data_IF_225224674027
#
_entry.id   IF_225224674027
#
_cell.length_a   1.000
_cell.length_b   1.000
_cell.length_c   1.000
_cell.angle_alpha   90.00
_cell.angle_beta   90.00
_cell.angle_gamma   90.00
#
_symmetry.space_group_name_H-M   'P 1'
#
loop_
_entity.id
_entity.type
_entity.pdbx_description
1 polymer ?
#
# COMPACT_ATOMS: atom_id res chain seq x y z
N UNK A 1 11.34 4.79 -11.75
CA UNK A 1 10.25 4.00 -11.31
C UNK A 1 9.48 4.19 -11.92
N UNK A 2 8.37 3.58 -12.07
CA UNK A 2 7.72 3.47 -13.20
C UNK A 2 6.00 4.24 -12.39
N UNK A 3 5.76 4.87 -13.23
CA UNK A 3 4.55 5.70 -12.80
C UNK A 3 3.12 5.07 -13.71
N UNK A 4 1.73 5.05 -13.66
CA UNK A 4 1.16 4.58 -14.23
C UNK A 4 0.05 6.06 -14.08
N UNK A 5 -0.16 6.84 -15.33
CA UNK A 5 -2.02 7.62 -14.94
C UNK A 5 -3.03 6.96 -15.26
N UNK A 6 -4.04 7.23 -14.74
CA UNK A 6 -5.13 6.17 -14.71
C UNK A 6 -6.22 7.17 -15.46
N UNK A 7 -7.41 6.46 -15.76
CA UNK A 7 -8.45 7.39 -17.00
C UNK A 7 -9.00 8.34 -16.18
N UNK A 8 -8.93 8.88 -14.98
CA UNK A 8 -9.81 10.03 -14.13
C UNK A 8 -8.72 10.50 -13.71
N UNK A 9 -7.43 10.96 -14.37
CA UNK A 9 -6.43 11.62 -14.01
C UNK A 9 -5.26 11.58 -13.12
N UNK A 10 -5.19 10.88 -12.34
CA UNK A 10 -4.87 10.51 -11.20
C UNK A 10 -3.26 9.85 -11.89
N UNK A 11 -2.13 10.48 -11.12
CA UNK A 11 -1.01 9.69 -11.38
C UNK A 11 -0.56 8.66 -10.21
N UNK A 12 -0.20 7.53 -10.34
CA UNK A 12 0.10 6.69 -9.33
C UNK A 12 1.40 6.05 -9.26
N UNK A 13 2.12 5.52 -8.66
CA UNK A 13 3.19 4.71 -8.64
C UNK A 13 3.00 3.94 -6.83
N UNK A 14 3.32 2.44 -7.89
CA UNK A 14 2.46 1.50 -7.14
C UNK A 14 4.42 0.56 -6.07
N UNK A 15 4.10 0.66 -4.65
CA UNK A 15 5.45 0.46 -4.59
C UNK A 15 5.11 -1.35 -4.22
N UNK A 16 4.61 -2.17 -4.51
CA UNK A 16 4.36 -3.38 -4.57
C UNK A 16 5.04 -3.87 -5.77
N UNK A 17 5.74 -5.15 -5.79
CA UNK A 17 6.85 -6.16 -6.98
C UNK A 17 5.88 -6.65 -7.84
N UNK A 18 4.62 -6.53 -7.73
CA UNK A 18 3.56 -7.19 -8.73
C UNK A 18 2.86 -5.89 -9.45
N UNK A 19 2.19 -5.96 -10.52
CA UNK A 19 1.40 -4.89 -11.22
C UNK A 19 0.63 -5.32 -10.81
N UNK A 20 -0.57 -4.36 -11.24
CA UNK A 20 -2.42 -4.44 -10.63
C UNK A 20 -3.35 -3.84 -11.96
N UNK A 21 -3.98 -5.06 -12.65
CA UNK A 21 -5.02 -4.03 -13.15
C UNK A 21 -6.09 -3.89 -12.78
N UNK A 22 -6.57 -2.96 -13.79
CA UNK A 22 -7.87 -1.66 -13.31
C UNK A 22 -8.62 -2.11 -14.03
N UNK A 23 -10.28 -1.30 -13.40
CA UNK A 23 -11.42 -1.36 -14.04
C UNK A 23 -11.38 -0.78 -15.46
N UNK A 24 -10.39 -0.12 -15.97
CA UNK A 24 -10.57 0.62 -17.07
C UNK A 24 -9.70 -0.24 -17.84
N UNK A 25 -9.09 -0.87 -17.81
CA UNK A 25 -7.95 -1.76 -18.51
C UNK A 25 -6.72 -1.25 -17.95
N UNK A 26 -5.87 -0.31 -17.78
CA UNK A 26 -5.10 0.23 -17.60
C UNK A 26 -4.05 -0.80 -16.64
N UNK A 27 -2.76 -1.14 -16.96
CA UNK A 27 -2.12 -1.64 -16.06
C UNK A 27 -1.49 -0.98 -14.88
N UNK A 28 -1.33 -0.67 -14.18
CA UNK A 28 -0.22 -0.43 -13.07
C UNK A 28 0.57 -1.37 -12.90
N UNK A 29 1.68 -0.77 -13.18
CA UNK A 29 3.65 -1.62 -13.42
C UNK A 29 4.07 -1.67 -11.73
N UNK A 30 4.13 -3.60 -11.20
CA UNK A 30 5.02 -3.02 -10.08
C UNK A 30 6.30 -2.48 -9.87
N UNK A 31 6.94 -2.39 -9.23
CA UNK A 31 8.29 -1.63 -8.31
C UNK A 31 8.59 -2.34 -7.91
N UNK A 32 9.67 -3.78 -7.51
CA UNK A 32 9.93 -4.73 -7.08
C UNK A 32 11.29 -4.16 -5.85
N UNK A 33 11.80 -3.28 -6.45
CA UNK A 33 13.10 -2.34 -5.92
C UNK A 33 12.05 -1.83 -4.48
N UNK A 34 11.17 -0.74 -4.69
CA UNK A 34 10.47 0.03 -4.01
C UNK A 34 9.69 -0.73 -2.87
N UNK A 35 9.61 -2.33 -3.36
CA UNK A 35 8.90 -2.90 -2.44
C UNK A 35 9.99 -3.63 -1.11
N UNK A 36 11.05 -3.20 -1.16
CA UNK A 36 11.91 -3.68 -0.46
C UNK A 36 12.46 -1.91 0.38
N UNK A 37 12.16 -0.98 -0.04
CA UNK A 37 12.02 0.42 0.79
C UNK A 37 11.21 0.42 1.56
N UNK A 38 9.78 0.46 1.03
CA UNK A 38 8.86 0.80 1.68
C UNK A 38 8.03 -0.41 2.67
N UNK A 39 8.73 -1.42 2.49
CA UNK A 39 8.35 -2.41 3.48
C UNK A 39 8.59 -2.04 4.89
N UNK A 40 7.44 -2.31 5.52
CA UNK A 40 6.93 -2.36 7.25
C UNK A 40 7.81 -3.47 7.56
N UNK A 41 8.10 -3.32 8.89
CA UNK A 41 8.77 -4.46 10.33
C UNK A 41 7.35 -4.84 10.61
N UNK A 42 7.38 -5.53 11.74
CA UNK A 42 6.02 -6.06 12.64
C UNK A 42 6.29 -6.37 13.89
N UNK A 43 6.14 -5.51 15.04
CA UNK A 43 6.34 -5.78 16.15
C UNK A 43 4.63 -6.70 16.54
N UNK A 44 5.56 -7.37 17.90
CA UNK A 44 4.30 -7.86 18.80
C UNK A 44 3.87 -6.92 19.96
N UNK A 45 2.81 -6.43 20.36
CA UNK A 45 2.30 -5.70 21.38
C UNK A 45 1.36 -6.91 22.18
N UNK A 46 1.99 -7.36 23.41
CA UNK A 46 0.99 -8.27 24.26
C UNK A 46 -0.10 -7.64 24.95
N UNK A 47 -1.23 -8.31 24.49
CA UNK A 47 -3.22 -7.47 24.73
C UNK A 47 -3.22 -7.82 26.39
N UNK A 48 -3.33 -9.14 26.08
CA UNK A 48 -3.61 -9.97 27.56
C UNK A 48 -2.66 -11.41 27.60
N UNK A 49 -2.73 -11.95 28.55
CA UNK A 49 -2.08 -13.17 29.42
C UNK A 49 -3.29 -14.13 29.88
N UNK A 50 -3.32 -15.06 29.31
CA UNK A 50 -4.28 -16.15 30.11
C UNK A 50 -3.84 -17.36 30.41
N UNK A 51 -3.40 -18.56 31.36
CA UNK A 51 -2.98 -19.38 31.22
C UNK A 51 -1.73 -19.54 30.94
N UNK A 52 -0.45 -18.65 30.87
CA UNK A 52 0.49 -18.67 30.46
C UNK A 52 0.76 -18.49 28.86
N UNK A 53 -0.65 -18.23 28.34
CA UNK A 53 -0.55 -17.89 26.80
C UNK A 53 -0.84 -16.41 26.41
N UNK A 54 0.35 -15.93 25.31
CA UNK A 54 -0.11 -14.68 25.35
C UNK A 54 -0.99 -14.16 24.19
N UNK A 55 -2.35 -14.02 24.02
CA UNK A 55 -2.83 -13.00 23.35
C UNK A 55 -1.94 -11.50 22.36
N UNK A 56 -1.44 -11.50 21.15
CA UNK A 56 -0.42 -10.88 21.07
C UNK A 56 -1.24 -9.52 19.92
N UNK A 57 -1.18 -8.63 19.69
CA UNK A 57 -1.33 -7.95 18.43
C UNK A 57 -0.65 -7.28 17.67
N UNK A 58 -0.25 -7.89 16.00
CA UNK A 58 0.30 -7.46 15.21
C UNK A 58 0.44 -6.32 15.13
N UNK A 59 1.76 -5.23 15.28
CA UNK A 59 1.54 -3.94 14.64
C UNK A 59 2.69 -3.72 13.57
N UNK A 60 2.13 -3.39 12.79
CA UNK A 60 2.55 -2.80 11.47
C UNK A 60 3.73 -1.57 11.90
N UNK A 61 5.12 -1.05 11.55
CA UNK A 61 5.85 -0.10 11.90
C UNK A 61 6.81 0.09 10.80
N UNK A 62 7.19 1.37 10.58
CA UNK A 62 7.46 1.82 9.51
C UNK A 62 8.94 1.55 9.61
N UNK A 63 10.28 1.74 8.42
CA UNK A 63 11.42 1.90 8.43
C UNK A 63 11.74 3.21 8.35
N UNK A 64 12.94 3.34 9.47
CA UNK A 64 14.02 4.71 8.67
C UNK A 64 13.82 4.98 7.03
N UNK A 65 14.71 4.09 6.64
CA UNK A 65 14.48 4.14 4.87
C UNK A 65 13.38 4.74 4.19
N UNK A 66 12.16 3.68 4.72
CA UNK A 66 10.99 4.22 4.15
C UNK A 66 10.35 5.65 4.26
N UNK A 67 10.51 5.85 5.27
CA UNK A 67 10.26 7.46 6.16
C UNK A 67 10.59 7.69 5.43
N UNK A 68 11.93 8.10 5.02
CA UNK A 68 13.03 8.83 4.44
C UNK A 68 12.47 9.07 3.13
N UNK A 69 12.57 7.97 2.20
CA UNK A 69 12.49 7.80 1.01
C UNK A 69 10.67 8.33 0.81
N UNK A 70 9.57 7.78 1.47
CA UNK A 70 7.98 8.81 1.59
C UNK A 70 8.68 9.74 1.49
N UNK A 71 9.21 10.57 2.34
CA UNK A 71 9.26 12.19 3.24
C UNK A 71 10.09 12.79 1.66
N UNK A 72 10.93 12.41 0.98
CA UNK A 72 11.40 12.76 -0.02
C UNK A 72 10.87 12.97 -1.28
N UNK A 73 10.17 11.56 -1.79
CA UNK A 73 9.48 11.31 -2.97
C UNK A 73 8.39 12.24 -2.88
N UNK A 74 7.25 12.75 -1.86
CA UNK A 74 6.31 13.24 -1.50
C UNK A 74 6.63 14.93 -2.00
N UNK A 75 7.79 15.40 -1.17
CA UNK A 75 8.04 16.67 -1.81
C UNK A 75 8.83 17.06 -2.98
N UNK A 76 9.25 15.56 -3.90
CA UNK A 76 9.47 15.86 -5.31
C UNK A 76 8.28 15.35 -6.13
N UNK A 77 7.52 14.84 -5.67
CA UNK A 77 6.23 14.33 -6.45
C UNK A 77 5.14 14.52 -5.91
N UNK A 78 4.65 15.82 -5.65
CA UNK A 78 3.33 15.65 -4.86
C UNK A 78 2.54 15.81 -5.53
N UNK A 79 1.90 15.72 -6.39
CA UNK A 79 0.75 15.50 -7.48
C UNK A 79 0.52 13.33 -7.59
N UNK A 80 1.82 12.97 -7.13
CA UNK A 80 1.56 11.20 -7.06
C UNK A 80 1.43 10.95 -6.26
N UNK A 81 0.03 9.95 -5.93
CA UNK A 81 -0.24 9.00 -5.39
C UNK A 81 0.52 8.00 -5.15
N UNK A 82 1.04 7.21 -3.91
CA UNK A 82 1.80 5.47 -3.51
C UNK A 82 0.83 4.95 -3.47
N UNK A 83 0.88 4.17 -3.98
CA UNK A 83 0.20 2.78 -4.24
C UNK A 83 0.36 1.98 -3.36
N UNK A 84 -0.03 0.96 -1.92
CA UNK A 84 1.23 0.11 -1.45
C UNK A 84 -0.15 -0.30 -0.32
N UNK A 85 0.43 -1.43 -0.03
CA UNK A 85 -0.21 -2.70 0.98
C UNK A 85 -0.69 -2.06 2.05
N UNK A 86 -1.97 -2.56 3.13
CA UNK A 86 -2.73 -2.22 3.72
C UNK A 86 -1.85 -2.35 5.13
N UNK A 87 -0.77 -3.18 5.39
CA UNK A 87 0.34 -3.18 6.62
C UNK A 87 1.19 -1.54 6.22
N UNK A 88 1.63 -1.40 5.26
CA UNK A 88 2.29 -0.39 4.65
C UNK A 88 1.42 0.97 5.01
N UNK A 89 0.13 1.06 4.50
CA UNK A 89 -0.67 2.38 4.87
C UNK A 89 -0.47 2.28 6.54
N UNK A 90 -0.65 1.00 7.86
CA UNK A 90 -1.03 1.10 8.92
C UNK A 90 0.31 1.93 9.42
N UNK A 91 1.52 1.48 8.96
CA UNK A 91 2.55 1.64 9.43
C UNK A 91 3.37 3.24 9.05
N UNK A 92 3.04 3.89 8.23
CA UNK A 92 3.89 5.17 7.51
C UNK A 92 2.10 5.77 7.59
N UNK A 93 1.45 5.43 7.78
CA UNK A 93 -0.16 6.69 7.96
C UNK A 93 0.15 8.34 7.05
N UNK A 94 0.55 7.82 5.97
CA UNK A 94 0.78 9.52 5.27
C UNK A 94 -0.52 9.96 4.21
N UNK A 95 -0.55 10.98 4.09
CA UNK A 95 -2.06 11.27 2.87
C UNK A 95 -1.57 11.16 1.72
N UNK A 96 -0.08 11.05 1.16
CA UNK A 96 -0.09 10.62 -0.22
C UNK A 96 -0.11 8.92 -0.19
N UNK A 97 0.00 8.31 0.73
CA UNK A 97 -0.17 6.88 0.65
C UNK A 97 -1.92 5.86 0.32
N UNK A 98 -1.87 5.53 -0.79
CA UNK A 98 -3.15 4.79 -0.66
C UNK A 98 -3.11 3.37 -0.94
N UNK A 99 -4.37 2.71 -1.04
CA UNK A 99 -4.62 1.28 -1.12
C UNK A 99 -5.71 1.23 -2.36
N UNK A 100 -4.98 0.24 -3.24
CA UNK A 100 -6.11 -0.12 -4.50
C UNK A 100 -7.14 -0.77 -3.60
N UNK A 101 -8.50 -0.61 -4.23
CA UNK A 101 -9.77 -1.23 -3.99
C UNK A 101 -10.31 -2.12 -4.95
N UNK A 102 -10.39 -3.99 -5.05
CA UNK A 102 -10.75 -4.59 -6.04
C UNK A 102 -12.42 -4.22 -5.72
N UNK A 103 -12.88 -4.31 -7.45
CA UNK A 103 -13.97 -4.65 -7.53
C UNK A 103 -14.46 -5.78 -7.61
N UNK A 104 -15.88 -5.12 -6.74
CA UNK A 104 -17.24 -6.56 -6.14
C UNK A 104 -16.76 -7.91 -6.62
N UNK A 105 -16.80 -7.90 -7.68
CA UNK A 105 -16.94 -9.49 -8.43
C UNK A 105 -15.47 -9.80 -8.26
N UNK A 106 -14.39 -9.15 -8.30
CA UNK A 106 -12.82 -9.78 -7.85
C UNK A 106 -12.46 -9.93 -6.65
N UNK A 107 -12.67 -9.09 -5.83
CA UNK A 107 -12.16 -9.29 -4.77
C UNK A 107 -12.17 -10.33 -3.29
N UNK A 108 -12.21 -11.48 -3.99
CA UNK A 108 -12.10 -12.33 -3.93
C UNK A 108 -11.39 -13.53 -4.05
N UNK A 109 -11.42 -12.98 -5.42
CA UNK A 109 -10.20 -13.84 -6.66
C UNK A 109 -8.78 -13.67 -5.88
N UNK A 110 -7.76 -14.64 -6.87
CA UNK A 110 -6.43 -14.63 -6.27
C UNK A 110 -5.86 -13.31 -6.58
N UNK A 111 -4.86 -12.74 -6.40
CA UNK A 111 -4.00 -11.50 -6.74
C UNK A 111 -4.04 -11.03 -7.95
N UNK A 112 -3.46 -11.69 -8.83
CA UNK A 112 -3.35 -11.94 -10.05
C UNK A 112 -4.52 -11.91 -11.30
N UNK A 113 -5.83 -12.19 -10.55
CA UNK A 113 -7.51 -12.08 -10.91
C UNK A 113 -7.96 -10.92 -10.44
N UNK A 114 -7.26 -10.00 -9.46
CA UNK A 114 -7.70 -8.93 -9.01
C UNK A 114 -7.90 -7.80 -9.72
N UNK A 115 -9.37 -7.22 -10.15
CA UNK A 115 -9.53 -6.03 -11.23
C UNK A 115 -8.99 -5.04 -10.08
N UNK A 116 -8.74 -3.85 -9.84
CA UNK A 116 -8.77 -2.27 -9.02
C UNK A 116 -9.97 -1.07 -9.51
N UNK A 117 -10.53 -1.05 -8.57
CA UNK A 117 -11.06 0.07 -9.25
C UNK A 117 -10.37 1.40 -9.15
N UNK A 118 -10.65 2.35 -9.95
CA UNK A 118 -10.00 3.41 -10.52
C UNK A 118 -10.78 4.69 -9.51
N UNK A 119 -11.77 4.18 -9.27
CA UNK A 119 -12.49 5.67 -8.64
C UNK A 119 -12.42 5.47 -7.25
N UNK A 120 -11.99 4.60 -6.40
CA UNK A 120 -12.00 4.09 -5.02
C UNK A 120 -10.57 3.80 -4.67
N UNK A 121 -10.05 4.50 -3.29
CA UNK A 121 -8.84 4.34 -2.89
C UNK A 121 -9.06 3.94 -0.83
N UNK A 122 -8.19 2.99 -0.50
CA UNK A 122 -8.22 2.53 0.89
C UNK A 122 -7.22 3.96 1.68
N UNK A 123 -7.62 4.20 2.96
CA UNK A 123 -6.14 5.40 3.61
C UNK A 123 -6.57 4.64 5.24
N UNK A 124 -5.16 4.60 5.76
CA UNK A 124 -4.90 4.93 6.87
C UNK A 124 -4.33 5.96 7.57
N UNK A 125 -5.29 6.67 8.07
CA UNK A 125 -4.32 7.98 8.75
C UNK A 125 -4.37 8.21 10.17
N UNK A 126 -5.07 7.68 11.19
CA UNK A 126 -4.97 7.38 12.56
C UNK A 126 -4.59 6.09 12.99
#
# INVERSE_FOLDING_TARGET
MNTATLNNGLTVLNTSAHGYTMDDGTIVPGNPELAQVLKSNFSEEVISEENGVKFVQSVAVPTAEGIEWLSNFVQEQPEVLVVTSFANLSAYKHPSLVGFIATAETMRSAPNEKIMRTDKFSQVLK
#
